data_IF_012579411766
#
_entry.id   IF_012579411766
#
_cell.length_a   1.000
_cell.length_b   1.000
_cell.length_c   1.000
_cell.angle_alpha   90.00
_cell.angle_beta   90.00
_cell.angle_gamma   90.00
#
_symmetry.space_group_name_H-M   'P 1'
#
loop_
_entity.id
_entity.type
_entity.pdbx_description
1 polymer ?
#
# COMPACT_ATOMS: atom_id res chain seq x y z
N UNK A 1 -8.76 6.79 7.81
CA UNK A 1 -8.23 7.22 6.74
C UNK A 1 -9.59 7.99 5.43
N UNK A 2 -9.49 9.16 5.15
CA UNK A 2 -10.03 9.13 3.91
C UNK A 2 -10.04 8.71 2.53
N UNK A 3 -10.65 8.82 1.17
CA UNK A 3 -10.13 8.65 0.29
C UNK A 3 -9.19 9.48 -0.23
N UNK A 4 -8.98 10.78 -0.38
CA UNK A 4 -8.53 11.49 -0.42
C UNK A 4 -7.01 11.17 0.59
N UNK A 5 -6.62 11.29 1.39
CA UNK A 5 -5.54 10.39 2.54
C UNK A 5 -4.86 9.19 1.78
N UNK A 6 -5.90 7.93 0.89
CA UNK A 6 -5.58 7.25 0.41
C UNK A 6 -4.95 7.70 -0.51
N UNK A 7 -5.31 8.54 -1.15
CA UNK A 7 -4.83 9.12 -3.00
C UNK A 7 -3.86 9.39 -2.53
N UNK A 8 -3.06 10.34 -1.53
CA UNK A 8 -2.24 11.06 -1.48
C UNK A 8 -0.99 10.24 -0.76
N UNK A 9 -1.43 8.87 0.01
CA UNK A 9 -0.29 7.62 0.24
C UNK A 9 -0.08 7.69 -0.94
N UNK A 10 -0.99 7.07 -1.52
CA UNK A 10 -0.86 6.36 -3.38
C UNK A 10 0.54 7.22 -4.03
N UNK A 11 -0.02 8.70 -4.20
CA UNK A 11 1.27 9.21 -4.66
C UNK A 11 2.67 9.37 -4.12
N UNK A 12 2.63 8.88 -2.57
CA UNK A 12 4.19 9.04 -1.70
C UNK A 12 4.46 7.48 -2.19
N UNK A 13 3.51 6.30 -2.11
CA UNK A 13 3.65 5.08 -2.07
C UNK A 13 4.79 5.33 -3.83
N UNK A 14 4.23 5.65 -5.01
CA UNK A 14 4.57 5.76 -6.24
C UNK A 14 6.02 6.42 -6.11
N UNK A 15 5.94 7.56 -5.58
CA UNK A 15 7.62 8.17 -5.62
C UNK A 15 8.87 7.35 -4.91
N UNK A 16 7.93 6.79 -4.04
CA UNK A 16 9.51 6.04 -3.00
C UNK A 16 9.66 4.85 -4.21
N UNK A 17 8.79 4.11 -4.91
CA UNK A 17 8.83 2.83 -6.04
C UNK A 17 10.12 3.39 -6.91
N UNK A 18 9.52 4.53 -7.34
CA UNK A 18 10.45 5.21 -8.69
C UNK A 18 11.71 5.66 -7.98
N UNK A 19 11.68 6.22 -7.23
CA UNK A 19 13.06 6.33 -6.50
C UNK A 19 14.24 5.11 -5.97
N UNK A 20 13.63 4.51 -5.88
CA UNK A 20 14.30 2.95 -5.32
C UNK A 20 14.28 1.99 -6.17
N UNK A 21 13.53 2.28 -7.36
CA UNK A 21 13.66 1.21 -8.72
C UNK A 21 13.42 -1.04 -7.67
N UNK A 22 12.44 -0.55 -6.92
CA UNK A 22 12.16 -1.41 -6.44
C UNK A 22 10.89 -2.35 -6.67
N UNK A 23 10.96 -3.60 -7.21
CA UNK A 23 9.78 -3.98 -7.47
C UNK A 23 9.14 -5.26 -6.05
N UNK A 24 7.98 -5.56 -6.63
CA UNK A 24 7.33 -6.37 -5.72
C UNK A 24 7.14 -5.82 -4.25
N UNK A 25 6.83 -4.73 -3.87
CA UNK A 25 7.65 -3.80 -2.47
C UNK A 25 6.21 -4.52 -1.81
N UNK A 26 6.18 -4.74 -0.53
CA UNK A 26 5.17 -5.57 0.16
C UNK A 26 4.60 -4.46 1.22
N UNK A 27 3.66 -4.43 2.47
CA UNK A 27 3.16 -3.33 3.08
C UNK A 27 4.32 -3.63 4.32
N UNK A 28 5.00 -4.47 4.77
CA UNK A 28 5.89 -4.24 5.78
C UNK A 28 6.62 -3.30 5.44
N UNK A 29 7.28 -3.80 4.02
CA UNK A 29 8.20 -2.80 3.63
C UNK A 29 8.40 -1.07 3.49
N UNK A 30 6.57 -0.98 3.47
CA UNK A 30 6.67 0.58 2.87
C UNK A 30 6.20 1.14 4.60
N UNK A 31 6.04 0.20 5.56
CA UNK A 31 5.56 0.71 7.01
C UNK A 31 6.22 2.07 7.50
N UNK A 32 7.67 1.94 7.18
CA UNK A 32 8.64 3.29 7.99
C UNK A 32 8.56 4.56 6.79
N UNK A 33 8.99 4.51 5.70
CA UNK A 33 8.36 5.54 4.41
C UNK A 33 6.75 6.25 5.28
N UNK A 34 6.04 5.36 5.66
CA UNK A 34 4.35 5.50 5.67
C UNK A 34 4.21 6.43 7.09
N UNK A 35 4.82 5.69 7.87
CA UNK A 35 5.31 6.39 9.20
C UNK A 35 6.07 7.60 9.47
N UNK A 36 6.83 7.82 8.69
CA UNK A 36 7.40 8.89 8.56
C UNK A 36 7.04 10.22 8.23
N UNK A 37 6.03 9.97 6.85
CA UNK A 37 5.12 10.72 6.62
C UNK A 37 3.38 10.97 7.53
N UNK A 38 3.53 10.32 8.16
CA UNK A 38 2.03 10.26 8.79
C UNK A 38 0.79 9.68 9.15
N UNK A 39 1.17 8.79 7.79
CA UNK A 39 -0.41 7.82 7.49
C UNK A 39 -0.31 6.79 8.35
N UNK A 40 0.81 6.37 9.23
CA UNK A 40 0.77 5.94 10.57
C UNK A 40 1.50 6.02 11.57
N UNK A 41 0.66 5.72 12.48
CA UNK A 41 1.28 6.04 13.90
C UNK A 41 2.79 5.08 14.29
N UNK A 42 2.78 3.70 13.86
CA UNK A 42 3.79 3.12 14.02
C UNK A 42 2.67 1.63 13.66
N UNK A 43 4.05 0.53 13.20
CA UNK A 43 3.67 -0.76 12.70
C UNK A 43 2.92 -1.85 13.91
N UNK A 44 2.21 -2.53 13.41
CA UNK A 44 2.21 -3.95 14.33
C UNK A 44 2.07 -5.09 13.18
N UNK A 45 2.56 -6.03 14.03
CA UNK A 45 2.22 -7.69 13.42
C UNK A 45 2.94 -7.31 11.82
N UNK A 46 4.35 -6.48 11.30
CA UNK A 46 4.38 -6.45 10.23
C UNK A 46 3.41 -5.61 9.28
N UNK A 47 3.13 -4.88 9.65
CA UNK A 47 2.48 -3.93 8.09
C UNK A 47 1.08 -4.30 8.40
N UNK A 48 0.82 -4.83 9.34
CA UNK A 48 -0.79 -4.66 9.45
C UNK A 48 -1.73 -4.00 9.05
N UNK A 49 -1.40 -2.54 9.87
CA UNK A 49 -2.10 -1.30 9.81
C UNK A 49 -2.45 -1.00 8.38
N UNK A 50 -1.67 -1.26 7.21
CA UNK A 50 -1.18 -0.62 5.91
C UNK A 50 -2.21 -1.70 5.13
N UNK A 51 -2.25 -3.31 5.80
CA UNK A 51 -2.89 -4.43 4.79
C UNK A 51 -4.61 -4.46 5.54
N UNK A 52 -4.83 -3.52 6.63
CA UNK A 52 -6.20 -3.52 7.17
C UNK A 52 -6.96 -2.53 6.13
N UNK A 53 -6.07 -1.39 6.06
CA UNK A 53 -6.31 -0.76 5.10
C UNK A 53 -6.67 -0.97 3.21
N UNK A 54 -6.05 -1.92 2.83
CA UNK A 54 -5.86 -3.12 1.84
C UNK A 54 -7.19 -3.40 1.86
N UNK A 55 -7.30 -4.06 2.53
CA UNK A 55 -8.58 -5.21 2.84
C UNK A 55 -9.53 -4.80 2.91
N UNK A 56 -9.60 -3.55 3.51
CA UNK A 56 -11.08 -2.50 3.04
C UNK A 56 -11.40 -2.19 1.80
N UNK A 57 -10.29 -1.97 1.30
CA UNK A 57 -10.43 -0.90 0.14
C UNK A 57 -10.52 -2.07 -1.02
N UNK A 58 -9.92 -3.55 -1.01
CA UNK A 58 -10.13 -5.09 -1.55
C UNK A 58 -12.22 -4.95 -1.44
N UNK A 59 -12.37 -4.94 -0.49
CA UNK A 59 -13.96 -5.65 0.33
C UNK A 59 -14.71 -4.26 -0.65
N UNK A 60 -14.15 -3.34 -0.45
CA UNK A 60 -15.37 -2.39 -1.18
C UNK A 60 -15.30 -2.11 -2.62
N UNK A 61 -14.32 -2.90 -3.54
CA UNK A 61 -13.97 -2.50 -4.64
C UNK A 61 -13.40 -1.13 -5.40
N UNK A 62 -12.40 -0.77 -3.96
CA UNK A 62 -11.94 0.36 -4.64
C UNK A 62 -10.42 0.52 -4.69
N UNK A 63 -9.84 -0.48 -5.17
CA UNK A 63 -7.97 -0.97 -4.89
C UNK A 63 -7.67 0.25 -5.95
N UNK A 64 -8.43 0.39 -7.36
CA UNK A 64 -8.19 1.86 -8.12
C UNK A 64 -7.52 3.13 -7.64
N UNK A 65 -7.93 3.13 -6.08
CA UNK A 65 -7.50 4.58 -5.52
C UNK A 65 -5.82 3.92 -5.50
N UNK A 66 -5.15 3.06 -5.87
CA UNK A 66 -4.03 2.54 -5.45
C UNK A 66 -3.20 2.19 -6.99
N UNK A 67 -2.86 2.67 -8.06
CA UNK A 67 -2.87 2.08 -9.35
C UNK A 67 -1.71 1.08 -9.34
N UNK A 68 -0.60 1.76 -8.33
CA UNK A 68 0.81 0.68 -7.97
C UNK A 68 0.83 -0.34 -7.30
N UNK A 69 -0.67 -0.77 -6.89
CA UNK A 69 -0.71 -1.91 -6.09
C UNK A 69 -1.58 -3.26 -6.93
N UNK A 70 -0.94 -4.41 -6.29
CA UNK A 70 -1.00 -5.54 -7.17
C UNK A 70 -1.51 -6.74 -6.05
N UNK A 71 -2.64 -7.49 -5.95
CA UNK A 71 -2.82 -8.35 -5.30
C UNK A 71 -3.35 -9.69 -6.04
N UNK A 72 -2.54 -10.61 -5.25
CA UNK A 72 -2.65 -12.08 -5.39
C UNK A 72 -3.79 -12.36 -4.41
N UNK A 73 -4.81 -13.31 -4.82
CA UNK A 73 -5.52 -13.39 -4.00
C UNK A 73 -5.61 -15.01 -4.57
N UNK A 74 -5.82 -15.58 -3.23
CA UNK A 74 -5.23 -17.07 -2.21
C UNK A 74 -6.65 -17.95 -1.99
N UNK A 75 -7.12 -18.80 -1.40
CA UNK A 75 -8.06 -19.29 -1.06
C UNK A 75 -8.88 -18.71 0.59
N UNK A 76 -7.24 -18.63 0.93
CA UNK A 76 -7.92 -18.09 2.32
C UNK A 76 -6.94 -16.27 2.72
N UNK A 77 -6.11 -16.67 1.61
CA UNK A 77 -4.82 -15.00 2.14
C UNK A 77 -4.46 -14.18 0.70
N UNK A 78 -4.35 -13.39 1.12
CA UNK A 78 -4.26 -12.01 -0.14
C UNK A 78 -2.87 -11.73 0.48
N UNK A 79 -2.13 -11.96 -0.87
CA UNK A 79 -0.65 -11.20 -0.51
C UNK A 79 -0.49 -9.83 -1.78
N UNK A 80 0.04 -8.92 -1.11
CA UNK A 80 0.15 -7.37 -1.51
C UNK A 80 1.68 -6.66 -2.18
N UNK A 81 1.64 -6.44 -3.12
CA UNK A 81 2.42 -5.95 -3.98
C UNK A 81 2.42 -5.22 -4.21
N UNK A 82 3.48 -3.95 -4.30
CA UNK A 82 3.47 -2.42 -4.86
C UNK A 82 4.53 -2.24 -5.81
N UNK A 83 4.08 -2.26 -7.18
CA UNK A 83 5.06 -1.86 -8.11
C UNK A 83 4.78 -0.61 -8.57
N UNK A 84 6.07 0.49 -9.03
CA UNK A 84 5.73 2.04 -10.00
C UNK A 84 4.88 1.45 -11.10
N UNK A 85 4.30 1.81 -11.21
CA UNK A 85 3.06 2.28 -12.67
C UNK A 85 3.63 3.14 -13.35
N UNK A 86 4.37 2.69 -14.47
CA UNK A 86 4.75 3.42 -15.81
C UNK A 86 3.31 4.00 -16.33
N UNK A 87 2.94 5.35 -16.56
CA UNK A 87 1.78 5.87 -17.32
C UNK A 87 2.72 5.57 -18.80
#
# INVERSE_FOLDING_TARGET
MDHAQIVKMGYAIQKYLEQTNRFDVTPPELMDLLIEQGYFKYDVREGKPLRDVLRKLDDDDMLYLLPQLRVDRMDVNRRWFFNAYRL
#
